data_IF_245693969254
#
_entry.id   IF_245693969254
#
_cell.length_a   1.000
_cell.length_b   1.000
_cell.length_c   1.000
_cell.angle_alpha   90.00
_cell.angle_beta   90.00
_cell.angle_gamma   90.00
#
_symmetry.space_group_name_H-M   'P 1'
#
loop_
_entity.id
_entity.type
_entity.pdbx_description
1 polymer ?
#
# COMPACT_ATOMS: atom_id res chain seq x y z
N UNK A 1 -16.61 11.88 6.92
CA UNK A 1 -15.29 12.20 6.70
C UNK A 1 -14.51 11.04 7.23
N UNK A 2 -13.83 10.84 6.60
CA UNK A 2 -12.28 10.34 7.51
C UNK A 2 -11.49 10.99 7.92
N UNK A 3 -11.62 11.87 8.91
CA UNK A 3 -10.54 12.44 9.44
C UNK A 3 -9.56 11.80 10.28
N UNK A 4 -8.54 11.82 10.39
CA UNK A 4 -7.05 11.29 11.16
C UNK A 4 -6.93 9.80 10.57
N UNK A 5 -7.84 9.62 9.64
CA UNK A 5 -7.60 8.02 8.99
C UNK A 5 -6.07 8.61 7.64
N UNK A 6 -5.39 7.01 7.19
CA UNK A 6 -4.19 6.99 6.73
C UNK A 6 -4.21 5.68 6.05
N UNK A 7 -3.99 6.01 4.59
CA UNK A 7 -3.54 5.31 3.31
C UNK A 7 -2.14 4.32 3.65
N UNK A 8 -2.18 2.69 3.34
CA UNK A 8 -1.03 2.42 3.02
C UNK A 8 -1.20 1.54 2.08
N UNK A 9 -0.46 2.01 0.61
CA UNK A 9 -0.94 1.29 -0.23
C UNK A 9 -0.28 0.20 -1.03
N UNK A 10 -0.38 -1.56 -0.91
CA UNK A 10 0.68 -1.70 -1.61
C UNK A 10 0.61 -2.30 -3.08
N UNK A 11 1.58 -2.42 -3.90
CA UNK A 11 1.00 -2.92 -5.59
C UNK A 11 0.40 -1.86 -5.77
N UNK A 12 0.66 -0.81 -5.94
CA UNK A 12 -0.05 0.61 -6.40
C UNK A 12 0.07 0.50 -7.87
N UNK A 13 0.73 0.41 -8.29
CA UNK A 13 0.89 0.67 -9.67
C UNK A 13 0.74 2.06 -10.00
N UNK A 14 -0.11 2.75 -10.67
CA UNK A 14 -0.20 4.59 -10.85
C UNK A 14 -1.05 4.92 -9.59
N UNK A 15 -1.39 4.17 -8.60
CA UNK A 15 -2.25 5.38 -7.37
C UNK A 15 -3.40 4.96 -7.49
N UNK A 16 -4.00 4.57 -7.94
CA UNK A 16 -5.74 4.45 -8.50
C UNK A 16 -6.40 4.40 -6.72
N UNK A 17 -5.59 3.35 -6.03
CA UNK A 17 -6.57 3.29 -4.46
C UNK A 17 -6.13 5.11 -3.84
N UNK A 18 -5.03 5.05 -3.94
CA UNK A 18 -4.31 6.68 -3.13
C UNK A 18 -5.34 7.51 -3.69
N UNK A 19 -5.68 7.90 -4.72
CA UNK A 19 -6.62 8.70 -5.32
C UNK A 19 -7.85 8.73 -4.71
N UNK A 20 -8.63 7.48 -4.96
CA UNK A 20 -9.72 7.49 -4.53
C UNK A 20 -9.53 7.38 -2.69
N UNK A 21 -8.75 7.66 -2.10
CA UNK A 21 -8.32 7.87 -0.74
C UNK A 21 -8.45 9.53 -0.69
N UNK A 22 -7.51 10.36 -1.37
CA UNK A 22 -7.63 11.55 -1.37
C UNK A 22 -8.72 12.33 -1.47
N UNK A 23 -9.72 11.78 -2.68
CA UNK A 23 -10.78 11.95 -2.47
C UNK A 23 -11.94 11.57 -1.28
N UNK A 24 -11.68 10.98 -0.43
CA UNK A 24 -12.14 10.51 0.81
C UNK A 24 -11.83 11.46 2.01
N UNK A 25 -10.22 12.34 1.32
CA UNK A 25 -9.85 12.99 2.36
C UNK A 25 -9.03 12.15 3.26
N UNK A 26 -8.18 11.34 2.76
CA UNK A 26 -7.59 10.22 3.49
C UNK A 26 -6.20 10.12 2.94
N UNK A 27 -5.58 10.31 3.44
CA UNK A 27 -4.26 10.56 3.34
C UNK A 27 -3.37 9.75 3.05
N UNK A 28 -2.53 9.21 1.96
CA UNK A 28 -1.55 8.29 1.40
C UNK A 28 -0.44 8.60 2.13
N UNK A 29 -0.16 7.27 3.46
CA UNK A 29 1.47 7.82 4.04
C UNK A 29 2.89 6.86 3.67
N UNK A 30 2.55 5.50 2.88
CA UNK A 30 3.12 4.96 2.74
C UNK A 30 2.60 4.14 1.37
N UNK A 31 3.75 3.91 0.34
CA UNK A 31 3.14 3.53 -1.14
C UNK A 31 4.53 2.46 -0.97
N UNK A 32 3.81 1.07 -2.25
CA UNK A 32 4.83 0.02 -2.32
C UNK A 32 4.57 -0.28 -3.68
N UNK A 33 5.14 0.05 -4.45
CA UNK A 33 5.36 -0.59 -6.31
C UNK A 33 7.01 -0.79 -6.23
N UNK A 34 6.97 -1.81 -7.08
CA UNK A 34 8.43 -2.08 -7.25
C UNK A 34 8.99 -1.65 -8.77
N UNK A 35 7.83 -1.41 -9.89
CA UNK A 35 7.67 -0.81 -10.98
C UNK A 35 8.51 0.61 -10.91
N UNK A 36 9.65 0.62 -11.55
CA UNK A 36 9.97 2.31 -11.94
C UNK A 36 9.32 3.28 -12.45
N UNK A 37 8.13 3.12 -13.18
CA UNK A 37 7.05 3.95 -13.89
C UNK A 37 6.23 3.85 -12.60
N UNK A 38 5.54 3.40 -12.30
CA UNK A 38 4.79 3.67 -10.94
C UNK A 38 5.27 3.95 -10.20
N UNK A 39 6.56 3.95 -9.46
CA UNK A 39 6.86 4.50 -8.77
C UNK A 39 7.15 5.96 -8.44
N UNK A 40 7.67 6.33 -10.13
CA UNK A 40 7.82 7.47 -10.23
C UNK A 40 6.75 8.76 -10.43
N UNK A 41 5.52 7.90 -10.87
CA UNK A 41 4.07 8.30 -10.66
C UNK A 41 3.89 8.50 -9.55
N UNK A 42 3.67 7.69 -7.94
CA UNK A 42 3.59 7.59 -7.09
C UNK A 42 4.71 9.17 -6.24
N UNK A 43 5.73 8.79 -6.58
CA UNK A 43 6.49 9.87 -5.43
C UNK A 43 5.98 11.18 -6.48
N UNK A 44 5.43 11.44 -7.26
CA UNK A 44 4.75 12.17 -7.62
C UNK A 44 3.38 13.14 -7.45
N UNK A 45 2.93 12.43 -6.96
CA UNK A 45 1.36 12.28 -6.87
C UNK A 45 1.24 12.47 -4.97
N UNK A 46 2.09 11.93 -4.34
CA UNK A 46 2.18 11.64 -3.06
C UNK A 46 3.68 11.71 -2.33
N UNK A 47 4.09 13.47 -2.56
CA UNK A 47 5.50 13.87 -2.55
C UNK A 47 5.92 13.21 -0.71
N UNK A 48 4.92 13.28 0.16
CA UNK A 48 5.13 13.35 1.85
C UNK A 48 4.72 11.88 1.83
N UNK A 49 4.39 11.17 1.19
CA UNK A 49 4.43 9.66 1.62
C UNK A 49 6.07 8.95 1.56
N UNK A 50 6.14 7.84 1.74
CA UNK A 50 7.15 7.08 2.00
C UNK A 50 7.26 5.83 1.15
N UNK A 51 7.87 6.06 0.02
CA UNK A 51 7.62 5.18 -1.33
C UNK A 51 8.96 4.07 -1.01
N UNK A 52 8.45 2.62 -1.36
CA UNK A 52 9.15 1.62 -0.64
C UNK A 52 9.15 0.64 -2.37
N UNK A 53 10.32 0.46 -2.76
CA UNK A 53 10.11 -0.24 -3.95
C UNK A 53 9.77 -2.39 -3.91
N UNK A 54 10.19 -2.42 -2.95
CA UNK A 54 10.10 -3.74 -2.92
C UNK A 54 9.35 -4.29 -1.72
N UNK A 55 8.27 -5.07 -1.87
CA UNK A 55 7.77 -5.63 -0.50
C UNK A 55 8.40 -6.70 0.26
N UNK A 56 9.34 -7.55 -0.47
CA UNK A 56 9.58 -8.31 0.65
C UNK A 56 10.68 -7.60 1.65
N UNK A 57 11.12 -6.37 1.66
CA UNK A 57 12.00 -5.65 2.44
C UNK A 57 10.95 -4.71 3.47
N UNK A 58 9.67 -4.61 3.16
CA UNK A 58 8.88 -3.23 3.62
C UNK A 58 8.72 -4.47 5.10
N UNK A 59 8.99 -4.41 5.80
CA UNK A 59 8.40 -4.65 7.40
C UNK A 59 8.07 -3.83 8.60
N UNK A 60 7.03 -4.55 9.01
CA UNK A 60 6.61 -3.26 10.36
C UNK A 60 7.20 -2.27 10.71
N UNK A 61 8.93 -2.91 11.27
CA UNK A 61 9.91 -1.82 11.72
C UNK A 61 10.27 -0.72 10.86
N UNK A 62 10.11 -0.56 9.52
CA UNK A 62 10.42 0.40 8.64
C UNK A 62 9.15 1.17 9.02
N UNK A 63 7.67 0.67 8.46
CA UNK A 63 6.86 1.63 9.12
C UNK A 63 6.14 2.53 10.10
N UNK A 64 6.64 1.55 11.26
CA UNK A 64 6.88 2.61 12.69
C UNK A 64 7.61 3.46 12.69
N UNK A 65 8.87 3.33 12.18
CA UNK A 65 9.75 4.21 11.47
C UNK A 65 9.22 5.56 10.87
N UNK A 66 8.49 5.23 10.23
CA UNK A 66 8.13 6.64 9.46
C UNK A 66 6.77 6.87 10.06
N UNK A 67 5.44 6.45 10.72
CA UNK A 67 4.51 6.52 11.10
C UNK A 67 4.39 6.99 12.47
N UNK A 68 5.34 6.31 13.73
CA UNK A 68 4.87 6.72 14.86
C UNK A 68 4.93 7.78 14.98
N UNK A 69 6.50 8.61 14.59
CA UNK A 69 6.65 10.13 14.91
C UNK A 69 5.52 11.05 14.37
N UNK A 70 4.99 10.59 13.14
CA UNK A 70 3.79 11.67 13.03
C UNK A 70 2.54 11.21 13.60
N UNK A 71 1.84 10.17 13.79
CA UNK A 71 0.50 9.19 14.53
C UNK A 71 0.49 8.57 15.45
N UNK A 72 1.83 8.67 16.09
CA UNK A 72 1.50 8.06 17.51
C UNK A 72 1.72 6.22 17.11
N UNK A 73 2.22 5.91 18.21
CA UNK A 73 2.00 4.42 18.14
C UNK A 73 0.72 3.38 18.00
N UNK A 74 -0.58 3.57 17.87
CA UNK A 74 -1.53 3.41 17.49
C UNK A 74 -1.93 3.35 16.37
N UNK A 75 -1.22 4.15 15.43
CA UNK A 75 -1.64 4.52 13.92
C UNK A 75 -2.85 3.27 13.18
N UNK A 76 -2.11 2.27 13.26
CA UNK A 76 -2.46 1.01 12.73
C UNK A 76 -4.04 0.84 13.29
N UNK A 77 -4.83 1.53 14.11
CA UNK A 77 -6.58 1.60 14.17
C UNK A 77 -7.15 3.16 13.18
N UNK A 78 -6.11 3.49 13.03
CA UNK A 78 -6.67 4.64 11.75
C UNK A 78 -6.29 4.48 10.22
N UNK A 79 -5.55 3.06 9.74
CA UNK A 79 -4.97 2.32 8.64
C UNK A 79 -5.75 2.06 8.16
N UNK A 80 -6.10 2.41 6.24
CA UNK A 80 -6.49 1.83 5.69
C UNK A 80 -5.35 0.85 4.97
N UNK A 81 -5.57 0.02 4.45
CA UNK A 81 -4.18 -1.20 3.77
C UNK A 81 -5.34 -1.56 2.50
N UNK A 82 -4.68 -0.74 1.45
CA UNK A 82 -5.14 -1.46 -0.09
C UNK A 82 -3.85 -2.15 -0.51
N UNK A 83 -4.19 -3.46 -1.39
CA UNK A 83 -3.34 -4.56 -2.06
C UNK A 83 -4.24 -4.21 -3.37
N UNK A 84 -2.84 -4.01 -4.45
CA UNK A 84 -3.35 -3.76 -5.65
C UNK A 84 -3.51 -5.66 -6.55
N UNK A 85 -3.95 -5.73 -7.69
CA UNK A 85 -3.49 -6.96 -7.91
C UNK A 85 -2.67 -7.54 -9.08
N UNK A 86 -1.58 -7.78 -8.16
CA UNK A 86 -0.30 -8.44 -9.07
C UNK A 86 -0.26 -9.72 -9.42
N UNK A 87 -0.14 -9.87 -10.69
CA UNK A 87 -0.58 -11.52 -11.26
C UNK A 87 0.46 -12.44 -10.43
N UNK A 88 1.82 -12.34 -10.74
CA UNK A 88 2.74 -13.01 -9.75
C UNK A 88 2.45 -12.98 -8.18
N UNK A 89 1.81 -12.13 -7.60
CA UNK A 89 2.10 -11.97 -6.61
C UNK A 89 0.30 -13.35 -5.71
N UNK A 90 -0.31 -12.74 -6.74
CA UNK A 90 -1.84 -13.96 -6.60
C UNK A 90 -1.13 -15.32 -6.78
N UNK A 91 -0.35 -15.59 -7.68
CA UNK A 91 0.12 -17.10 -7.79
C UNK A 91 0.84 -17.49 -6.55
N UNK A 92 1.57 -16.86 -6.05
CA UNK A 92 2.45 -16.93 -5.31
C UNK A 92 1.95 -16.97 -3.58
N UNK A 93 0.66 -16.28 -3.66
CA UNK A 93 0.22 -16.15 -2.34
C UNK A 93 -1.23 -16.74 -2.00
N UNK A 94 -2.01 -16.98 -3.17
CA UNK A 94 -3.09 -17.06 -3.29
C UNK A 94 -3.04 -18.94 -3.55
N UNK A 95 -3.07 -20.15 -3.19
CA UNK A 95 -3.12 -21.06 -3.72
C UNK A 95 -4.54 -21.16 -3.66
N UNK A 96 -4.99 -22.51 -5.12
CA UNK A 96 -6.26 -22.71 -4.82
C UNK A 96 -6.81 -23.62 -3.67
N UNK A 97 -7.94 -23.09 -3.74
CA UNK A 97 -8.77 -24.04 -2.03
C UNK A 97 -8.49 -25.39 -2.67
N UNK A 98 -8.28 -26.47 -1.30
CA UNK A 98 -8.84 -27.62 -1.12
C UNK A 98 -10.30 -27.67 -2.33
N UNK A 99 -9.84 -28.90 -2.94
CA UNK A 99 -10.89 -29.19 -4.47
C UNK A 99 -11.39 -28.34 -5.35
N UNK A 100 -10.65 -27.37 -5.44
CA UNK A 100 -11.03 -26.15 -6.81
C UNK A 100 -10.47 -26.54 -7.82
N UNK A 101 -10.91 -26.40 -9.24
CA UNK A 101 -10.13 -26.79 -10.20
C UNK A 101 -8.88 -25.78 -10.61
N UNK A 102 -7.84 -26.65 -10.97
CA UNK A 102 -6.21 -25.77 -11.40
C UNK A 102 -6.77 -24.63 -12.14
N UNK A 103 -5.86 -23.45 -11.37
CA UNK A 103 -6.10 -22.39 -12.51
C UNK A 103 -5.23 -22.30 -13.61
N UNK A 104 -6.00 -21.61 -14.52
CA UNK A 104 -5.09 -21.68 -15.79
C UNK A 104 -4.40 -20.29 -15.85
#
# INVERSE_FOLDING_TARGET
MAAGMIHIGLFDGIGGFGMAAAWCGIETVVSCEIGAFGSDVLASLFPAAYHHKDIRTLTKTIIDERLIPRFGADYGRRTILTGGSHRACIRQTSPAPAGAPPRR
#
